data_IF_438342690590
#
_entry.id   IF_438342690590
#
_cell.length_a   1.000
_cell.length_b   1.000
_cell.length_c   1.000
_cell.angle_alpha   90.00
_cell.angle_beta   90.00
_cell.angle_gamma   90.00
#
_symmetry.space_group_name_H-M   'P 1'
#
loop_
_entity.id
_entity.type
_entity.pdbx_description
1 polymer ?
#
# COMPACT_ATOMS: atom_id res chain seq x y z
N UNK A 1 -18.29 2.06 -11.09
CA UNK A 1 -17.07 2.74 -10.74
C UNK A 1 -16.98 1.71 -9.46
N UNK A 2 -15.48 0.97 -10.31
CA UNK A 2 -14.70 0.33 -9.07
C UNK A 2 -15.17 0.19 -7.59
N UNK A 3 -15.42 -0.85 -6.88
CA UNK A 3 -15.40 -0.30 -5.26
C UNK A 3 -13.93 0.15 -4.85
N UNK A 4 -13.85 1.21 -3.89
CA UNK A 4 -12.93 1.10 -3.29
C UNK A 4 -12.45 0.29 -2.23
N UNK A 5 -10.97 0.05 -2.50
CA UNK A 5 -10.60 -0.87 -1.33
C UNK A 5 -10.77 -0.90 0.23
N UNK A 6 -11.42 -2.07 0.70
CA UNK A 6 -11.63 -1.57 2.50
C UNK A 6 -10.60 -2.13 2.83
N UNK A 7 -9.56 -2.87 2.23
CA UNK A 7 -8.19 -3.22 2.88
C UNK A 7 -6.84 -3.36 1.87
N UNK A 8 -6.18 -2.96 2.47
CA UNK A 8 -4.21 -2.74 1.82
C UNK A 8 -3.60 -3.79 2.36
N UNK A 9 -2.90 -4.38 1.58
CA UNK A 9 -1.72 -5.30 2.23
C UNK A 9 -0.70 -4.30 2.07
N UNK A 10 -0.35 -3.88 3.18
CA UNK A 10 1.19 -3.01 3.31
C UNK A 10 2.75 -4.07 3.43
N UNK A 11 3.38 -2.95 2.92
CA UNK A 11 4.89 -4.06 2.58
C UNK A 11 5.85 -2.94 3.31
N UNK A 12 6.43 -3.32 4.38
CA UNK A 12 7.18 -2.34 5.19
C UNK A 12 9.08 -3.09 5.53
N UNK A 13 9.79 -2.52 5.44
CA UNK A 13 11.27 -2.97 5.82
C UNK A 13 10.91 -2.85 7.07
N UNK A 14 11.37 -4.17 7.80
CA UNK A 14 11.84 -4.40 9.28
C UNK A 14 13.06 -4.71 9.18
N UNK A 15 13.63 -3.70 9.80
CA UNK A 15 15.55 -3.67 9.92
C UNK A 15 16.14 -4.30 11.47
N UNK A 16 15.45 -4.95 12.11
CA UNK A 16 15.92 -6.13 13.25
C UNK A 16 15.95 -7.48 12.69
N UNK A 17 14.44 -8.25 11.88
CA UNK A 17 14.54 -8.93 10.85
C UNK A 17 15.48 -9.28 9.71
N UNK A 18 15.73 -7.83 9.16
CA UNK A 18 16.08 -7.64 7.59
C UNK A 18 15.10 -8.40 6.68
N UNK A 19 14.40 -8.19 6.82
CA UNK A 19 13.29 -8.42 5.93
C UNK A 19 12.32 -7.20 5.44
N UNK A 20 11.65 -7.76 4.65
CA UNK A 20 10.14 -7.26 4.44
C UNK A 20 8.99 -8.17 5.44
N UNK A 21 8.21 -7.24 5.70
CA UNK A 21 7.21 -7.88 6.56
C UNK A 21 6.01 -7.05 5.92
N UNK A 22 4.69 -8.05 5.76
CA UNK A 22 3.64 -7.67 5.63
C UNK A 22 2.34 -7.47 6.44
N UNK A 23 1.59 -6.67 6.46
CA UNK A 23 0.63 -6.64 7.19
C UNK A 23 -0.50 -5.72 6.57
N UNK A 24 -1.79 -6.73 6.91
CA UNK A 24 -3.48 -5.18 6.31
C UNK A 24 -3.56 -3.90 7.08
N UNK A 25 -3.47 -3.27 5.98
CA UNK A 25 -4.04 -1.89 6.80
C UNK A 25 -5.33 -2.05 6.38
N UNK A 26 -7.00 -1.68 7.50
CA UNK A 26 -8.03 -1.19 7.16
C UNK A 26 -8.41 0.21 6.39
N UNK A 27 -8.75 0.34 5.60
CA UNK A 27 -9.40 1.69 4.93
C UNK A 27 -10.79 2.50 5.39
N UNK A 28 -10.96 3.56 6.15
CA UNK A 28 -11.54 4.64 6.24
C UNK A 28 -12.17 4.86 5.17
N UNK A 29 -11.20 5.75 4.51
CA UNK A 29 -11.66 6.64 3.19
C UNK A 29 -10.34 6.26 2.53
N UNK A 30 -10.42 6.41 1.22
CA UNK A 30 -9.49 5.81 0.01
C UNK A 30 -9.51 7.59 -0.71
N UNK A 31 -8.15 7.93 -1.07
CA UNK A 31 -7.92 9.43 -1.41
C UNK A 31 -6.86 9.09 -2.98
N UNK A 32 -6.71 8.10 -3.34
CA UNK A 32 -6.15 7.86 -4.42
C UNK A 32 -4.57 6.81 -3.92
N UNK A 33 -3.72 7.05 -5.07
CA UNK A 33 -2.66 6.17 -5.17
C UNK A 33 -1.82 6.77 -6.06
N UNK A 34 -0.08 6.49 -5.68
CA UNK A 34 0.95 7.09 -6.47
C UNK A 34 1.27 5.52 -7.43
N UNK A 35 1.77 5.66 -9.15
CA UNK A 35 1.76 4.52 -9.94
C UNK A 35 3.21 4.11 -9.76
N UNK A 36 3.97 2.99 -10.04
CA UNK A 36 5.39 2.62 -10.14
C UNK A 36 5.53 3.42 -11.83
N UNK A 37 6.64 4.06 -12.08
CA UNK A 37 6.80 4.51 -13.49
C UNK A 37 6.65 3.51 -14.67
N UNK A 38 7.80 2.37 -14.40
CA UNK A 38 7.43 1.48 -15.13
C UNK A 38 6.58 0.32 -15.25
N UNK A 39 6.04 -0.12 -14.44
CA UNK A 39 4.62 -1.20 -14.40
C UNK A 39 3.14 -0.92 -14.46
N UNK A 40 2.95 0.59 -14.27
CA UNK A 40 2.18 1.65 -13.88
C UNK A 40 1.15 1.01 -12.73
N UNK A 41 1.47 -0.28 -12.28
CA UNK A 41 0.76 -0.54 -10.67
C UNK A 41 0.82 0.41 -9.76
N UNK A 42 -0.08 0.52 -8.74
CA UNK A 42 0.25 1.24 -7.32
C UNK A 42 1.39 0.62 -6.59
N UNK A 43 2.40 1.20 -6.12
CA UNK A 43 2.84 1.50 -5.05
C UNK A 43 3.02 2.05 -4.13
N UNK A 44 2.14 2.82 -3.81
CA UNK A 44 1.73 3.30 -2.69
C UNK A 44 0.03 3.93 -2.80
N UNK A 45 -0.86 4.10 -1.51
CA UNK A 45 -2.07 4.25 -1.32
C UNK A 45 -2.34 5.32 -0.64
N UNK A 46 -3.18 6.62 -0.52
CA UNK A 46 -3.45 7.62 0.60
C UNK A 46 -4.54 7.07 1.14
N UNK A 47 -4.40 6.86 1.97
CA UNK A 47 -5.84 6.43 2.76
C UNK A 47 -5.92 7.18 4.46
N UNK A 48 -7.69 7.01 4.66
CA UNK A 48 -7.53 7.40 5.85
C UNK A 48 -8.00 6.01 6.80
N UNK A 49 -7.08 5.79 7.80
CA UNK A 49 -7.15 4.34 8.76
C UNK A 49 -7.05 4.97 9.83
N UNK A 50 -7.74 4.69 10.56
CA UNK A 50 -8.34 4.86 12.59
C UNK A 50 -8.33 6.26 12.54
N UNK A 51 -9.05 7.11 11.62
CA UNK A 51 -9.56 8.14 11.48
C UNK A 51 -8.02 8.81 11.20
N UNK A 52 -6.73 8.67 10.83
CA UNK A 52 -5.80 9.36 10.62
C UNK A 52 -5.38 8.60 8.81
N UNK A 53 -4.58 10.14 8.22
CA UNK A 53 -4.00 10.44 7.44
C UNK A 53 -2.59 8.97 6.95
N UNK A 54 -2.86 8.16 6.23
CA UNK A 54 -1.50 7.34 6.24
C UNK A 54 -1.49 7.50 4.52
N UNK A 55 -0.23 7.37 4.27
CA UNK A 55 0.72 6.19 3.25
C UNK A 55 0.60 5.01 3.56
N UNK A 56 0.19 4.19 2.15
CA UNK A 56 0.50 2.90 2.84
C UNK A 56 1.36 2.02 1.80
N UNK A 57 2.55 1.89 1.79
CA UNK A 57 3.17 1.48 0.50
C UNK A 57 3.07 -0.23 0.12
N UNK A 58 2.95 -0.58 -0.51
CA UNK A 58 2.82 -1.94 -1.37
C UNK A 58 3.73 -2.52 -2.31
N UNK A 59 4.43 -3.53 -2.21
CA UNK A 59 5.08 -4.13 -3.02
C UNK A 59 4.66 -3.57 -4.16
N UNK A 60 5.86 -3.07 -5.34
CA UNK A 60 5.68 -3.19 -6.61
C UNK A 60 5.71 -4.12 -7.10
N UNK A 61 4.59 -4.52 -8.06
CA UNK A 61 4.71 -5.41 -9.56
C UNK A 61 6.09 -5.59 -9.97
N UNK A 62 6.94 -5.07 -10.10
CA UNK A 62 8.22 -4.92 -10.53
C UNK A 62 9.09 -5.77 -10.19
N UNK A 63 8.91 -6.34 -8.64
CA UNK A 63 9.71 -7.35 -7.81
C UNK A 63 9.39 -8.53 -7.17
N UNK A 64 8.39 -8.73 -8.58
CA UNK A 64 8.06 -10.03 -9.24
C UNK A 64 8.00 -10.93 -10.10
N UNK A 65 9.44 -9.93 -10.93
CA UNK A 65 9.59 -10.30 -12.09
C UNK A 65 11.09 -11.01 -11.82
#
# INVERSE_FOLDING_TARGET
MPETPKTIESTVWNDVKKRWDVFTVPVDEYHGFTECRHCQKPISHNVKSEGKFKVVWVRCACTRQ
#
